data_IF_713302069264
#
_entry.id   IF_713302069264
#
_cell.length_a   1.000
_cell.length_b   1.000
_cell.length_c   1.000
_cell.angle_alpha   90.00
_cell.angle_beta   90.00
_cell.angle_gamma   90.00
#
_symmetry.space_group_name_H-M   'P 1'
#
loop_
_entity.id
_entity.type
_entity.pdbx_description
1 polymer ?
#
# COMPACT_ATOMS: atom_id res chain seq x y z
N UNK A 1 25.57 3.88 10.19
CA UNK A 1 25.90 5.46 11.07
C UNK A 1 24.48 5.26 11.63
N UNK A 2 24.56 5.18 13.13
CA UNK A 2 23.84 5.61 13.64
C UNK A 2 24.09 5.99 14.96
N UNK A 3 24.30 7.50 15.22
CA UNK A 3 24.41 8.45 16.10
C UNK A 3 24.22 9.68 16.50
N UNK A 4 23.41 10.58 15.41
CA UNK A 4 22.84 11.46 15.29
C UNK A 4 20.98 11.48 16.08
N UNK A 5 20.69 10.68 16.70
CA UNK A 5 19.14 10.11 17.14
C UNK A 5 19.31 10.98 18.51
N UNK A 6 20.20 10.45 19.22
CA UNK A 6 20.54 10.55 20.33
C UNK A 6 21.18 12.11 21.08
N UNK A 7 21.66 12.67 20.22
CA UNK A 7 22.69 13.78 20.31
C UNK A 7 21.06 15.47 20.56
N UNK A 8 20.55 15.17 20.01
CA UNK A 8 19.02 16.09 19.92
C UNK A 8 18.19 15.72 22.02
N UNK A 9 18.77 14.72 22.08
CA UNK A 9 17.99 14.87 23.24
C UNK A 9 18.78 15.40 24.62
N UNK A 10 20.25 15.82 24.28
CA UNK A 10 20.67 16.76 25.42
C UNK A 10 20.73 17.77 25.15
N UNK A 11 20.50 18.75 23.91
CA UNK A 11 20.46 19.48 23.92
C UNK A 11 19.49 20.86 24.15
N UNK A 12 18.13 20.34 24.26
CA UNK A 12 17.00 21.18 25.04
C UNK A 12 16.87 21.10 26.56
N UNK A 13 17.51 20.00 27.07
CA UNK A 13 18.02 20.17 28.57
C UNK A 13 18.62 21.10 29.27
N UNK A 14 19.19 21.88 28.55
CA UNK A 14 20.43 22.92 29.13
C UNK A 14 20.11 23.94 29.45
N UNK A 15 18.87 24.70 28.98
CA UNK A 15 18.59 26.23 29.58
C UNK A 15 17.21 26.31 29.61
N UNK A 16 17.17 25.55 31.21
CA UNK A 16 15.40 25.61 31.90
C UNK A 16 16.38 25.63 33.61
N UNK A 17 17.38 26.14 33.91
CA UNK A 17 17.67 26.38 35.39
C UNK A 17 17.15 27.77 35.52
N UNK A 18 17.12 28.04 36.94
CA UNK A 18 16.74 29.15 37.21
C UNK A 18 15.00 29.54 37.37
N UNK A 19 13.97 28.90 38.62
CA UNK A 19 13.21 30.19 39.04
C UNK A 19 13.06 29.26 40.41
N UNK A 20 13.70 29.87 41.64
CA UNK A 20 13.62 30.07 43.14
C UNK A 20 12.42 28.85 43.57
N UNK A 21 12.71 28.22 44.54
CA UNK A 21 12.30 27.48 45.75
C UNK A 21 10.91 28.15 46.21
N UNK A 22 9.75 28.08 46.34
CA UNK A 22 8.79 27.73 47.73
C UNK A 22 8.61 26.87 48.12
N UNK A 23 9.37 26.56 49.51
CA UNK A 23 8.71 24.90 50.49
C UNK A 23 7.30 25.18 50.66
N UNK A 24 6.67 24.05 50.20
CA UNK A 24 5.28 23.62 50.49
C UNK A 24 6.06 21.99 50.29
N UNK A 25 5.50 21.35 51.75
CA UNK A 25 5.67 19.79 51.73
C UNK A 25 4.17 20.04 51.62
N UNK A 26 3.31 19.44 50.61
CA UNK A 26 2.14 18.59 50.51
C UNK A 26 2.49 17.53 49.51
N UNK A 27 2.59 16.34 49.79
CA UNK A 27 2.84 14.95 49.19
C UNK A 27 1.53 14.59 48.27
N UNK A 28 0.94 16.05 47.64
CA UNK A 28 -0.21 15.62 46.66
C UNK A 28 0.55 14.76 45.44
N UNK A 29 0.14 13.80 44.97
CA UNK A 29 0.55 12.91 44.19
C UNK A 29 0.06 13.51 42.67
N UNK A 30 0.62 14.23 42.17
CA UNK A 30 0.14 14.78 41.01
C UNK A 30 -0.17 13.98 40.02
N UNK A 31 -1.88 13.66 40.31
CA UNK A 31 -2.40 13.10 39.70
C UNK A 31 -3.38 13.80 38.23
N UNK A 32 -2.57 14.81 37.71
CA UNK A 32 -2.81 15.41 36.46
C UNK A 32 -2.68 14.85 34.92
N UNK A 33 -1.80 13.63 35.07
CA UNK A 33 -1.46 12.64 34.03
C UNK A 33 -2.67 11.50 33.85
N UNK A 34 -3.83 11.25 34.98
CA UNK A 34 -4.68 10.49 34.70
C UNK A 34 -5.74 11.42 33.60
N UNK A 35 -6.07 12.84 33.82
CA UNK A 35 -7.23 13.42 33.19
C UNK A 35 -6.37 13.84 31.86
N UNK A 36 -5.12 13.27 31.00
CA UNK A 36 -5.11 12.59 29.44
C UNK A 36 -5.67 11.34 28.92
N UNK A 37 -5.83 10.97 30.08
CA UNK A 37 -6.79 9.16 29.48
C UNK A 37 -8.35 9.70 28.79
N UNK A 38 -7.87 9.74 27.34
CA UNK A 38 -9.44 9.96 26.85
C UNK A 38 -9.34 9.81 25.71
N UNK A 39 -10.41 9.77 24.23
CA UNK A 39 -10.63 9.53 23.59
C UNK A 39 -10.87 10.60 22.92
N UNK A 40 -10.22 11.52 22.02
CA UNK A 40 -9.81 12.39 20.97
C UNK A 40 -10.50 12.26 19.78
N UNK A 41 -11.29 12.84 19.37
CA UNK A 41 -11.80 13.20 17.85
C UNK A 41 -12.30 14.87 17.95
N UNK A 42 -12.38 14.86 16.36
CA UNK A 42 -12.77 16.14 15.84
C UNK A 42 -12.19 17.29 16.72
N UNK A 43 -12.94 18.69 17.66
CA UNK A 43 -12.14 19.59 18.03
C UNK A 43 -11.35 19.16 19.45
N UNK A 44 -11.33 18.00 19.57
CA UNK A 44 -10.33 17.97 20.63
C UNK A 44 -9.06 17.41 20.15
N UNK A 45 -8.72 16.78 18.58
CA UNK A 45 -7.63 16.32 18.13
C UNK A 45 -6.81 16.64 16.61
N UNK A 46 -5.77 17.09 16.62
CA UNK A 46 -5.00 17.80 15.62
C UNK A 46 -4.37 16.53 15.25
N UNK A 47 -4.85 15.95 14.26
CA UNK A 47 -4.17 14.76 13.85
C UNK A 47 -3.11 14.84 12.60
N UNK A 48 -1.54 14.17 12.30
CA UNK A 48 -1.07 14.80 11.25
C UNK A 48 -0.64 13.27 11.23
N UNK A 49 -0.56 13.06 9.53
CA UNK A 49 0.39 11.60 9.34
C UNK A 49 1.65 12.35 8.44
N UNK A 50 2.48 12.17 9.16
CA UNK A 50 3.72 12.37 8.79
C UNK A 50 3.57 13.99 8.02
N UNK A 51 3.20 14.35 8.80
CA UNK A 51 2.90 16.16 8.95
C UNK A 51 1.97 16.39 7.90
N UNK A 52 0.69 15.51 7.39
CA UNK A 52 0.22 16.06 6.42
C UNK A 52 -1.58 15.93 7.28
N UNK A 53 -2.27 17.18 7.63
CA UNK A 53 -3.14 16.84 8.38
C UNK A 53 -4.27 15.73 8.01
N UNK A 54 -4.85 14.81 9.01
CA UNK A 54 -5.78 13.65 8.62
C UNK A 54 -7.28 13.97 9.60
N UNK A 55 -8.28 13.90 8.56
CA UNK A 55 -9.62 14.21 9.43
C UNK A 55 -10.14 12.97 9.90
N UNK A 56 -11.69 13.86 10.12
CA UNK A 56 -12.67 11.77 10.83
C UNK A 56 -11.67 11.15 11.07
N UNK A 57 -10.94 11.05 12.34
CA UNK A 57 -10.06 10.20 12.96
C UNK A 57 -10.34 10.57 14.55
N UNK A 58 -10.04 9.15 15.33
CA UNK A 58 -9.89 8.81 16.95
C UNK A 58 -8.81 8.34 17.05
N UNK A 59 -8.19 8.90 18.58
CA UNK A 59 -7.11 8.28 18.92
C UNK A 59 -7.87 8.36 20.54
N UNK A 60 -7.30 7.38 21.09
CA UNK A 60 -7.48 6.73 22.15
C UNK A 60 -6.05 7.23 22.92
N UNK A 61 -5.93 7.98 24.21
CA UNK A 61 -4.86 7.55 24.99
C UNK A 61 -5.04 7.09 26.57
N UNK A 62 -4.51 6.11 27.09
CA UNK A 62 -4.79 5.32 28.18
C UNK A 62 -3.36 5.27 29.00
N UNK A 63 -3.66 6.76 29.85
CA UNK A 63 -2.12 6.51 30.90
C UNK A 63 -2.39 5.39 31.85
N UNK A 64 -1.33 4.75 32.07
CA UNK A 64 -0.96 4.21 32.80
C UNK A 64 -0.31 4.42 34.53
N UNK A 65 0.29 5.60 34.22
CA UNK A 65 1.66 6.24 35.39
C UNK A 65 1.60 7.97 34.44
N UNK A 66 2.41 8.60 35.35
CA UNK A 66 3.17 9.82 34.91
C UNK A 66 4.03 10.05 34.18
N UNK A 67 4.53 8.72 33.61
CA UNK A 67 5.44 8.47 32.80
C UNK A 67 5.51 7.74 31.62
N UNK A 68 3.85 6.96 31.28
CA UNK A 68 3.75 6.38 30.29
C UNK A 68 2.11 6.76 29.61
N UNK A 69 1.83 6.06 28.97
CA UNK A 69 1.04 5.93 28.37
C UNK A 69 0.85 4.69 26.99
N UNK A 70 -0.17 4.05 26.74
CA UNK A 70 -0.52 3.57 25.29
C UNK A 70 -1.51 4.65 24.33
N UNK A 71 -0.77 4.55 23.09
CA UNK A 71 -2.03 5.45 22.37
C UNK A 71 -2.18 4.23 21.20
N UNK A 72 -3.15 4.30 21.24
CA UNK A 72 -4.55 3.62 20.38
C UNK A 72 -4.83 5.01 18.90
N UNK A 73 -4.10 4.38 17.84
CA UNK A 73 -4.89 4.89 16.51
C UNK A 73 -5.75 4.17 15.91
N UNK A 74 -6.86 4.41 15.27
CA UNK A 74 -7.97 3.73 14.73
C UNK A 74 -8.05 3.80 12.94
N UNK A 75 -7.99 2.99 12.35
CA UNK A 75 -7.90 2.99 11.14
C UNK A 75 -7.40 4.00 10.59
N UNK A 76 -5.47 4.33 11.07
CA UNK A 76 -4.78 5.29 10.82
C UNK A 76 -3.82 4.36 9.65
N UNK A 77 -3.55 3.07 9.60
CA UNK A 77 -2.13 2.44 8.95
C UNK A 77 -3.12 1.31 8.37
N UNK A 78 -2.57 1.74 7.04
CA UNK A 78 -3.58 1.04 5.62
C UNK A 78 -3.75 -1.09 6.13
N UNK A 79 -5.00 -1.23 6.50
CA UNK A 79 -5.30 -2.73 6.85
C UNK A 79 -5.09 -3.28 8.09
N UNK A 80 -4.87 -2.24 9.09
CA UNK A 80 -4.83 -2.04 10.38
C UNK A 80 -6.23 -1.48 11.30
N UNK A 81 -6.86 -2.55 11.75
CA UNK A 81 -7.99 -1.57 12.33
C UNK A 81 -7.32 -0.60 13.87
N UNK A 82 -6.73 -1.33 14.20
CA UNK A 82 -6.04 -0.41 15.48
C UNK A 82 -4.43 -0.61 15.69
N UNK A 83 -3.92 0.45 16.04
CA UNK A 83 -2.22 0.08 16.06
C UNK A 83 -2.09 0.52 17.51
N UNK A 84 -1.56 0.17 18.80
CA UNK A 84 -1.55 0.10 20.21
C UNK A 84 0.12 0.61 19.91
N UNK A 85 0.44 1.60 20.47
CA UNK A 85 1.83 2.62 20.73
C UNK A 85 1.89 2.68 21.99
N UNK A 86 2.78 1.75 22.93
CA UNK A 86 3.51 2.22 24.32
C UNK A 86 4.18 3.98 23.90
N UNK A 87 3.99 4.44 24.93
CA UNK A 87 4.27 5.88 24.39
C UNK A 87 5.22 6.37 26.32
N UNK A 88 6.15 7.04 26.31
CA UNK A 88 6.90 7.60 26.89
C UNK A 88 5.96 8.91 27.36
N UNK A 89 5.74 9.41 28.17
CA UNK A 89 5.01 10.64 28.75
C UNK A 89 5.97 11.59 29.58
N UNK A 90 6.07 13.01 28.99
CA UNK A 90 6.68 13.81 29.77
C UNK A 90 6.04 15.29 30.46
N UNK A 91 6.19 15.44 31.56
CA UNK A 91 5.34 16.94 31.86
C UNK A 91 5.84 17.65 31.64
N UNK A 92 5.39 19.15 30.54
CA UNK A 92 5.94 20.24 30.41
C UNK A 92 4.84 21.43 30.68
N UNK A 93 5.53 21.93 31.54
CA UNK A 93 4.35 22.64 32.31
C UNK A 93 3.16 22.39 32.86
N UNK A 94 1.51 22.34 32.23
CA UNK A 94 0.41 22.32 32.38
C UNK A 94 0.18 21.00 31.50
N UNK A 95 1.12 21.22 30.27
CA UNK A 95 1.07 19.87 29.10
C UNK A 95 1.56 18.80 29.00
N UNK A 96 1.37 17.40 28.73
CA UNK A 96 2.02 15.90 28.71
C UNK A 96 2.54 15.90 27.29
N UNK A 97 3.68 15.78 26.91
CA UNK A 97 4.14 15.60 25.76
C UNK A 97 3.95 13.71 25.67
N UNK A 98 3.88 13.26 24.69
CA UNK A 98 3.90 12.55 24.41
C UNK A 98 4.61 11.71 23.09
N UNK A 99 5.52 10.41 23.42
CA UNK A 99 6.43 9.75 22.18
C UNK A 99 7.05 8.41 22.57
N UNK A 100 6.34 8.03 21.03
CA UNK A 100 6.47 6.36 21.19
C UNK A 100 6.35 5.52 19.89
N UNK A 101 6.61 4.64 19.58
CA UNK A 101 6.28 3.73 18.18
C UNK A 101 6.43 2.16 18.28
N UNK A 102 5.13 1.47 17.80
CA UNK A 102 5.22 0.57 17.46
C UNK A 102 6.14 -0.21 16.32
N UNK A 103 7.08 -1.09 16.37
CA UNK A 103 8.22 -1.63 15.91
C UNK A 103 8.30 -3.03 15.44
N UNK A 104 8.54 -3.51 14.67
CA UNK A 104 8.71 -4.48 13.77
C UNK A 104 9.71 -5.04 12.64
N UNK A 105 9.95 -6.14 12.29
CA UNK A 105 10.89 -6.23 11.05
C UNK A 105 10.53 -5.51 9.90
N UNK A 106 9.65 -5.25 9.43
CA UNK A 106 8.86 -5.01 8.25
C UNK A 106 8.21 -3.28 8.59
N UNK A 107 8.12 -3.05 9.56
CA UNK A 107 7.75 -1.17 9.62
C UNK A 107 7.80 -0.98 10.90
N UNK A 108 7.66 0.28 11.22
CA UNK A 108 7.78 1.57 12.25
C UNK A 108 6.59 2.26 12.15
N UNK A 109 5.66 1.79 13.11
CA UNK A 109 4.38 3.37 13.57
C UNK A 109 4.90 4.15 14.61
N UNK A 110 5.35 5.31 14.69
CA UNK A 110 5.54 5.92 15.68
C UNK A 110 4.33 7.11 15.87
N UNK A 111 4.78 7.64 16.83
CA UNK A 111 3.26 8.74 17.55
C UNK A 111 4.32 10.08 18.17
N UNK A 112 3.88 11.07 17.54
CA UNK A 112 4.75 12.29 18.27
C UNK A 112 3.59 13.22 19.04
N UNK A 113 2.98 13.47 20.25
CA UNK A 113 2.28 14.91 20.14
C UNK A 113 2.32 15.14 21.20
N UNK A 114 1.41 16.28 21.69
CA UNK A 114 1.37 16.60 23.14
C UNK A 114 -0.24 17.01 23.05
N UNK A 115 -0.77 16.90 24.68
CA UNK A 115 -1.62 17.22 25.55
C UNK A 115 -1.87 18.24 25.97
N UNK A 116 -2.13 19.32 25.40
CA UNK A 116 -2.41 21.09 25.91
C UNK A 116 -4.02 21.38 25.89
N UNK A 117 -4.54 21.68 27.31
CA UNK A 117 -6.05 22.46 27.41
C UNK A 117 -6.43 21.39 26.74
N UNK A 118 -6.90 20.05 27.34
CA UNK A 118 -8.01 18.70 27.00
C UNK A 118 -7.46 18.75 25.20
N UNK A 119 -6.98 19.27 24.40
CA UNK A 119 -6.75 18.83 23.10
C UNK A 119 -5.43 18.14 23.19
N UNK A 120 -5.25 17.17 22.21
CA UNK A 120 -4.26 15.97 21.71
C UNK A 120 -3.69 16.88 20.53
N UNK A 121 -2.80 17.33 19.88
CA UNK A 121 -2.25 17.28 18.97
C UNK A 121 -0.83 16.24 18.73
N UNK A 122 -0.72 15.60 17.60
CA UNK A 122 -0.09 14.40 17.61
C UNK A 122 -0.16 14.33 16.24
N UNK A 123 1.28 14.19 15.66
CA UNK A 123 2.06 13.39 14.47
C UNK A 123 2.39 11.99 14.55
N UNK A 124 1.71 10.92 13.98
CA UNK A 124 1.79 9.38 13.77
C UNK A 124 2.73 9.89 12.40
N UNK A 125 3.58 8.43 12.22
CA UNK A 125 3.94 8.34 10.78
C UNK A 125 4.62 6.56 10.91
N UNK A 126 4.07 6.60 9.59
CA UNK A 126 4.51 4.90 9.01
C UNK A 126 5.65 5.29 8.38
N UNK A 127 6.35 3.59 8.58
CA UNK A 127 8.04 3.89 8.02
C UNK A 127 8.05 1.89 7.68
N UNK A 128 7.43 1.71 6.66
CA UNK A 128 7.66 0.55 5.97
C UNK A 128 9.37 0.14 5.65
N UNK A 129 9.54 -0.82 6.46
CA UNK A 129 11.07 -1.01 6.78
C UNK A 129 11.73 -2.23 5.58
N UNK A 130 10.64 -2.69 5.33
CA UNK A 130 10.27 -4.44 4.98
C UNK A 130 11.26 -4.21 3.18
N UNK A 131 11.98 -5.33 2.67
CA UNK A 131 12.76 -4.94 1.79
C UNK A 131 12.42 -4.75 0.21
N UNK A 132 10.56 -4.74 -0.12
CA UNK A 132 10.28 -4.30 -0.91
C UNK A 132 10.05 -2.60 -1.20
N UNK A 133 10.17 -1.79 -0.04
CA UNK A 133 10.75 -0.83 -0.04
C UNK A 133 11.37 0.25 -0.87
N UNK A 134 11.25 0.62 -1.74
CA UNK A 134 11.64 1.73 -3.02
C UNK A 134 11.06 1.73 -4.09
N UNK A 135 12.00 2.32 -4.75
CA UNK A 135 11.47 1.99 -6.74
C UNK A 135 12.16 1.01 -7.18
N UNK A 136 11.38 0.16 -8.05
CA UNK A 136 11.79 -0.75 -9.19
C UNK A 136 11.37 -0.16 -10.57
N UNK A 137 12.49 -0.47 -10.93
CA UNK A 137 12.05 -0.64 -12.76
C UNK A 137 11.24 -2.27 -12.99
N UNK A 138 10.64 -2.05 -14.28
CA UNK A 138 10.42 -3.24 -15.02
C UNK A 138 12.09 -3.64 -15.19
N UNK A 139 11.83 -5.48 -14.85
CA UNK A 139 13.39 -5.91 -16.05
C UNK A 139 12.56 -5.67 -17.50
N UNK A 140 13.96 -5.39 -17.96
CA UNK A 140 14.09 -5.71 -19.33
C UNK A 140 14.12 -6.55 -20.17
N UNK A 141 13.26 -6.51 -21.36
CA UNK A 141 12.74 -7.10 -22.43
C UNK A 141 14.02 -7.81 -23.16
N UNK A 142 14.27 -9.23 -23.00
CA UNK A 142 15.18 -9.88 -23.60
C UNK A 142 14.78 -10.96 -24.57
N UNK A 143 15.30 -11.10 -25.94
CA UNK A 143 15.74 -11.20 -27.29
C UNK A 143 17.11 -12.02 -27.95
N UNK A 144 16.15 -13.24 -28.19
CA UNK A 144 17.61 -13.97 -29.25
C UNK A 144 18.27 -12.81 -30.13
N UNK A 145 19.23 -13.81 -30.70
CA UNK A 145 20.00 -13.04 -32.18
C UNK A 145 18.98 -13.47 -33.35
N UNK A 146 17.89 -13.73 -33.26
CA UNK A 146 16.41 -14.00 -34.40
C UNK A 146 15.28 -12.40 -33.88
N UNK A 147 16.00 -11.42 -32.84
CA UNK A 147 14.95 -10.84 -32.83
C UNK A 147 13.74 -11.19 -31.94
N UNK A 148 13.81 -12.78 -31.34
CA UNK A 148 12.42 -13.23 -30.65
C UNK A 148 11.97 -12.70 -29.33
N UNK A 149 11.34 -12.82 -28.81
CA UNK A 149 11.10 -12.45 -27.67
C UNK A 149 11.57 -13.33 -26.27
N UNK A 150 12.31 -13.06 -25.28
CA UNK A 150 12.82 -14.60 -24.39
C UNK A 150 12.10 -14.43 -23.22
N UNK A 151 12.55 -12.85 -22.46
CA UNK A 151 12.14 -13.04 -21.61
C UNK A 151 11.45 -11.25 -21.49
N UNK A 152 10.53 -10.41 -20.32
CA UNK A 152 10.73 -9.60 -19.85
C UNK A 152 9.97 -9.22 -18.68
N UNK A 153 9.22 -8.05 -18.00
CA UNK A 153 8.73 -7.79 -16.91
C UNK A 153 7.67 -8.85 -16.65
N UNK A 154 6.42 -9.43 -18.03
CA UNK A 154 5.64 -9.81 -17.35
C UNK A 154 5.81 -11.41 -16.60
N UNK A 155 5.51 -11.48 -16.27
CA UNK A 155 5.40 -12.96 -15.33
C UNK A 155 4.11 -14.56 -15.46
N UNK A 156 3.93 -14.95 -15.49
CA UNK A 156 2.81 -16.10 -15.73
C UNK A 156 3.34 -17.29 -15.58
N UNK A 157 2.45 -18.43 -14.31
CA UNK A 157 2.73 -19.47 -14.26
C UNK A 157 1.16 -20.04 -14.27
N UNK A 158 0.57 -20.60 -15.37
CA UNK A 158 -0.61 -21.32 -15.61
C UNK A 158 -0.29 -22.86 -15.57
N UNK A 159 -1.09 -24.07 -15.04
CA UNK A 159 -1.34 -25.07 -14.68
C UNK A 159 -2.89 -25.29 -14.35
N UNK A 160 -2.99 -26.29 -15.13
CA UNK A 160 -4.28 -26.76 -15.38
C UNK A 160 -4.24 -28.44 -16.02
N UNK A 161 -5.09 -29.29 -15.55
CA UNK A 161 -5.80 -30.38 -15.85
C UNK A 161 -5.70 -30.71 -17.53
N UNK A 162 -5.03 -31.23 -18.21
CA UNK A 162 -4.87 -31.99 -19.27
C UNK A 162 -6.05 -31.54 -20.48
N UNK A 163 -5.87 -30.90 -21.25
CA UNK A 163 -7.37 -30.24 -22.25
C UNK A 163 -7.89 -29.20 -22.04
N UNK A 164 -7.66 -28.81 -20.81
CA UNK A 164 -8.36 -27.67 -20.43
C UNK A 164 -7.90 -26.39 -21.04
N UNK A 165 -9.01 -25.64 -21.38
CA UNK A 165 -9.19 -24.71 -22.60
C UNK A 165 -9.76 -23.54 -21.69
N UNK A 166 -8.97 -21.95 -21.94
CA UNK A 166 -9.69 -20.67 -22.14
C UNK A 166 -10.67 -20.39 -23.73
N UNK A 167 -11.48 -20.31 -23.06
CA UNK A 167 -12.44 -20.18 -24.90
C UNK A 167 -11.65 -21.81 -25.99
N UNK A 168 -11.52 -20.51 -26.82
CA UNK A 168 -10.44 -21.33 -28.17
C UNK A 168 -9.06 -21.86 -27.85
N UNK A 169 -8.08 -20.77 -27.00
CA UNK A 169 -6.98 -21.16 -26.14
C UNK A 169 -6.52 -22.10 -25.30
N UNK A 170 -5.72 -23.13 -25.89
CA UNK A 170 -4.97 -24.47 -24.76
C UNK A 170 -4.43 -23.39 -23.73
N UNK A 171 -5.35 -23.95 -22.13
CA UNK A 171 -4.65 -22.99 -21.16
C UNK A 171 -2.77 -23.50 -20.75
N UNK A 172 -2.44 -24.00 -21.18
CA UNK A 172 -0.63 -23.96 -21.73
C UNK A 172 0.04 -23.19 -22.49
N UNK A 173 -0.50 -22.56 -23.50
CA UNK A 173 -0.08 -21.74 -24.28
C UNK A 173 -0.10 -20.62 -23.77
N UNK A 174 -0.99 -20.16 -23.02
CA UNK A 174 -0.99 -19.03 -22.43
C UNK A 174 -0.14 -18.70 -21.48
N UNK A 175 1.02 -18.89 -21.13
CA UNK A 175 1.73 -18.38 -20.34
C UNK A 175 2.88 -17.50 -21.25
N UNK A 176 3.32 -18.27 -22.16
CA UNK A 176 4.09 -17.66 -23.46
C UNK A 176 3.90 -16.29 -24.30
N UNK A 177 2.15 -16.31 -24.45
CA UNK A 177 1.54 -15.38 -25.45
C UNK A 177 1.00 -14.09 -23.98
N UNK A 178 1.05 -14.52 -22.55
CA UNK A 178 1.47 -12.91 -21.70
C UNK A 178 2.41 -12.55 -21.67
N UNK A 179 3.31 -13.31 -21.18
CA UNK A 179 4.45 -13.01 -20.94
C UNK A 179 5.17 -12.20 -22.66
N UNK A 180 5.35 -12.93 -23.43
CA UNK A 180 5.65 -11.57 -24.63
C UNK A 180 4.80 -10.37 -25.16
N UNK A 181 3.44 -10.61 -25.24
CA UNK A 181 2.57 -9.45 -25.90
C UNK A 181 2.55 -8.63 -24.58
N UNK A 182 2.24 -8.81 -23.29
CA UNK A 182 1.91 -8.53 -21.88
C UNK A 182 3.24 -7.57 -21.53
N UNK A 183 4.61 -8.16 -22.02
CA UNK A 183 5.69 -7.57 -21.69
C UNK A 183 5.90 -6.14 -23.02
N UNK A 184 5.50 -6.09 -23.88
CA UNK A 184 5.82 -5.32 -25.00
C UNK A 184 4.65 -4.04 -24.85
N UNK A 185 3.37 -4.68 -24.07
CA UNK A 185 2.94 -3.76 -23.80
C UNK A 185 3.18 -2.88 -22.53
N UNK A 186 3.11 -3.67 -22.21
CA UNK A 186 3.80 -2.79 -20.71
C UNK A 186 4.77 -1.78 -20.55
N UNK A 187 6.05 -2.31 -20.83
CA UNK A 187 7.03 -1.41 -21.24
C UNK A 187 6.92 0.28 -21.55
N UNK A 188 5.87 0.18 -22.39
CA UNK A 188 5.51 1.33 -23.25
C UNK A 188 5.02 2.53 -22.01
N UNK A 189 3.49 1.39 -20.94
CA UNK A 189 3.30 2.48 -19.86
C UNK A 189 3.57 2.43 -18.30
N UNK A 190 4.19 1.31 -18.29
CA UNK A 190 5.14 1.83 -16.84
C UNK A 190 6.37 1.56 -17.25
N UNK A 191 7.29 2.56 -16.21
CA UNK A 191 8.44 2.63 -16.09
C UNK A 191 9.23 1.66 -14.95
N UNK A 192 8.61 2.08 -13.80
CA UNK A 192 8.85 1.90 -12.36
C UNK A 192 7.78 2.23 -11.49
N UNK A 193 7.61 1.34 -10.31
CA UNK A 193 6.64 1.37 -9.30
C UNK A 193 7.69 1.53 -7.95
N UNK A 194 7.21 2.89 -7.39
CA UNK A 194 8.15 3.04 -6.08
C UNK A 194 6.83 2.83 -4.88
N UNK A 195 7.48 1.68 -3.81
CA UNK A 195 6.47 1.46 -2.65
C UNK A 195 6.99 2.82 -1.66
N UNK A 196 6.99 3.62 -1.62
CA UNK A 196 7.42 4.60 -0.33
C UNK A 196 7.37 3.87 0.76
N UNK A 197 8.26 4.68 1.88
CA UNK A 197 8.38 4.08 2.92
C UNK A 197 7.63 4.39 3.90
N UNK A 198 6.90 5.70 3.60
CA UNK A 198 5.32 5.98 4.33
C UNK A 198 4.50 5.35 3.73
N UNK A 199 4.38 4.54 3.61
CA UNK A 199 3.27 3.50 2.95
C UNK A 199 2.32 3.49 1.96
N UNK A 200 3.07 4.81 1.34
CA UNK A 200 2.46 5.30 -0.31
C UNK A 200 2.59 4.03 -1.54
N UNK A 201 2.31 4.22 -2.72
CA UNK A 201 2.40 3.80 -3.97
C UNK A 201 2.89 4.84 -4.90
N UNK A 202 3.82 5.02 -5.59
CA UNK A 202 3.82 5.76 -6.85
C UNK A 202 4.10 5.48 -7.90
N UNK A 203 4.36 5.54 -9.01
CA UNK A 203 4.57 5.16 -10.69
C UNK A 203 5.47 5.82 -11.17
N UNK A 204 5.98 5.65 -12.53
CA UNK A 204 6.77 6.27 -13.56
C UNK A 204 5.50 5.36 -14.63
N UNK A 205 4.66 6.54 -15.19
CA UNK A 205 3.53 5.98 -16.30
C UNK A 205 3.88 6.81 -17.43
N UNK A 206 3.54 6.32 -18.19
CA UNK A 206 3.74 7.06 -19.89
C UNK A 206 2.35 7.56 -20.41
N UNK A 207 2.19 9.15 -20.78
CA UNK A 207 1.26 9.78 -21.26
C UNK A 207 0.91 9.17 -22.40
N UNK A 208 1.74 8.87 -23.32
CA UNK A 208 1.69 8.41 -24.64
C UNK A 208 1.06 7.42 -25.18
N UNK A 209 0.41 6.71 -24.23
CA UNK A 209 -0.53 5.20 -24.25
C UNK A 209 0.44 4.14 -25.02
N UNK A 210 -0.25 2.91 -25.40
CA UNK A 210 -0.02 1.66 -26.20
C UNK A 210 -0.64 1.80 -27.48
N UNK A 211 0.49 0.95 -28.20
CA UNK A 211 0.26 0.67 -29.11
C UNK A 211 0.92 -1.10 -29.44
N UNK A 212 0.19 -2.06 -29.83
CA UNK A 212 0.74 -3.35 -30.39
C UNK A 212 1.22 -3.81 -31.30
N UNK A 213 0.98 -2.89 -32.26
CA UNK A 213 1.25 -2.89 -33.66
C UNK A 213 2.67 -1.83 -33.97
N UNK A 214 3.01 -0.59 -33.51
CA UNK A 214 4.27 0.06 -33.60
C UNK A 214 4.30 0.73 -32.30
N UNK A 215 5.20 0.37 -31.57
CA UNK A 215 5.61 0.66 -30.05
C UNK A 215 5.57 2.40 -29.85
N UNK A 216 4.93 2.62 -28.90
CA UNK A 216 4.85 4.54 -29.01
C UNK A 216 6.06 4.52 -27.83
N UNK A 217 6.61 5.85 -28.67
CA UNK A 217 8.32 6.06 -27.42
C UNK A 217 7.17 6.76 -26.20
N UNK A 218 7.50 6.46 -25.14
CA UNK A 218 7.24 6.43 -24.03
C UNK A 218 7.01 8.10 -23.50
N UNK A 219 6.41 8.81 -22.97
CA UNK A 219 6.69 9.94 -21.90
C UNK A 219 5.76 9.57 -20.85
N UNK A 220 7.65 9.70 -19.48
CA UNK A 220 7.19 9.50 -18.66
C UNK A 220 6.91 10.39 -17.46
N UNK A 221 5.81 10.33 -16.56
CA UNK A 221 5.26 11.54 -15.44
C UNK A 221 5.50 10.57 -14.36
N UNK A 222 5.54 10.94 -13.33
CA UNK A 222 5.37 10.27 -11.78
C UNK A 222 3.65 10.66 -11.46
N UNK A 223 3.02 9.92 -10.84
CA UNK A 223 2.02 9.99 -10.32
C UNK A 223 2.04 10.71 -9.09
N UNK A 224 1.00 11.29 -8.94
CA UNK A 224 0.50 11.94 -7.28
C UNK A 224 0.49 10.87 -6.53
N UNK A 225 0.74 10.93 -5.47
CA UNK A 225 0.58 10.12 -4.23
C UNK A 225 -0.64 10.07 -3.98
N UNK A 226 -1.78 9.16 -3.22
CA UNK A 226 -2.90 8.78 -2.49
C UNK A 226 -3.57 8.35 -3.43
N UNK A 227 -3.08 7.81 -4.58
CA UNK A 227 -3.95 6.82 -5.74
C UNK A 227 -3.58 5.33 -4.68
N UNK A 228 -2.78 4.74 -5.09
CA UNK A 228 -2.42 3.73 -3.62
C UNK A 228 -1.68 4.00 -2.89
N UNK A 229 -2.21 2.51 -1.54
CA UNK A 229 -1.19 2.72 -0.36
C UNK A 229 -0.98 1.28 -0.12
N UNK A 230 -0.18 0.70 0.98
CA UNK A 230 0.47 -0.17 0.88
C UNK A 230 0.47 -0.68 2.75
N UNK A 231 0.34 -1.78 3.37
CA UNK A 231 0.88 -2.29 4.16
C UNK A 231 1.85 -3.56 3.96
N UNK A 232 2.66 -4.07 4.95
CA UNK A 232 3.13 -5.43 4.96
C UNK A 232 3.32 -6.11 5.66
N UNK A 233 2.88 -7.35 5.43
CA UNK A 233 2.90 -9.14 6.26
C UNK A 233 4.52 -9.58 6.31
N UNK A 234 4.65 -10.64 7.08
CA UNK A 234 5.94 -11.53 6.69
C UNK A 234 5.66 -12.16 5.00
N UNK A 235 4.15 -12.41 4.06
CA UNK A 235 4.67 -12.75 2.86
C UNK A 235 3.92 -12.13 1.95
N UNK A 236 3.03 -10.94 2.20
CA UNK A 236 2.34 -10.20 1.10
C UNK A 236 2.17 -8.74 1.27
N UNK A 237 2.74 -8.18 0.39
CA UNK A 237 1.71 -6.88 0.26
C UNK A 237 0.22 -6.32 0.55
N UNK A 238 -0.21 -5.58 0.92
CA UNK A 238 -1.59 -5.17 1.20
C UNK A 238 -1.93 -4.18 0.02
N UNK A 239 -2.22 -4.02 -0.69
CA UNK A 239 -2.74 -3.17 -1.55
C UNK A 239 -4.01 -2.27 -1.32
N UNK A 240 -3.96 -1.06 -1.20
CA UNK A 240 -5.27 -0.45 -0.87
C UNK A 240 -5.12 0.78 -2.04
N UNK A 241 -6.24 0.55 -2.62
CA UNK A 241 -6.67 1.60 -3.87
C UNK A 241 -7.86 2.96 -3.59
N UNK A 242 -7.19 4.19 -3.90
CA UNK A 242 -8.23 5.30 -3.83
C UNK A 242 -9.07 5.25 -4.95
N UNK A 243 -10.55 5.03 -4.98
CA UNK A 243 -11.18 4.44 -6.05
C UNK A 243 -11.72 5.47 -6.53
N UNK A 244 -11.95 6.52 -5.24
CA UNK A 244 -12.60 7.99 -6.02
C UNK A 244 -11.35 8.65 -6.30
N UNK A 245 -10.39 8.82 -6.56
CA UNK A 245 -9.10 9.45 -6.90
C UNK A 245 -8.79 9.01 -8.62
N UNK A 246 -8.78 7.44 -8.24
CA UNK A 246 -9.00 7.05 -9.59
C UNK A 246 -10.42 7.08 -10.22
N UNK A 247 -11.30 6.85 -10.23
CA UNK A 247 -12.35 7.02 -11.04
C UNK A 247 -12.76 8.64 -11.09
N UNK A 248 -12.01 9.34 -10.49
CA UNK A 248 -12.31 11.20 -10.79
C UNK A 248 -11.41 11.45 -11.88
N UNK A 249 -10.37 10.81 -11.85
CA UNK A 249 -9.14 11.16 -12.87
C UNK A 249 -9.76 9.92 -14.30
N UNK A 250 -10.69 9.29 -14.52
CA UNK A 250 -11.47 8.53 -15.61
C UNK A 250 -12.39 9.48 -16.36
N UNK A 251 -11.85 10.07 -17.77
CA UNK A 251 -12.64 10.34 -18.67
C UNK A 251 -14.02 10.09 -18.90
N UNK A 252 -14.53 8.88 -18.36
CA UNK A 252 -15.66 8.32 -18.38
C UNK A 252 -16.37 7.69 -17.27
N UNK A 253 -17.48 8.54 -17.23
CA UNK A 253 -17.88 7.82 -15.37
C UNK A 253 -19.29 6.93 -15.85
N UNK A 254 -18.86 5.86 -16.45
CA UNK A 254 -19.78 4.71 -16.25
C UNK A 254 -19.60 4.70 -15.24
N UNK A 255 -21.18 4.66 -14.03
CA UNK A 255 -21.22 3.72 -12.92
C UNK A 255 -21.51 2.65 -12.89
N UNK A 256 -20.08 1.74 -12.81
CA UNK A 256 -19.79 0.82 -12.85
C UNK A 256 -20.10 0.57 -10.87
N UNK A 257 -21.54 0.16 -10.71
CA UNK A 257 -21.59 -0.25 -9.26
C UNK A 257 -20.74 -1.18 -9.35
N UNK A 258 -19.87 -1.17 -7.84
CA UNK A 258 -18.71 -1.89 -7.51
C UNK A 258 -19.63 -3.23 -6.85
N UNK A 259 -19.21 -4.42 -7.62
CA UNK A 259 -20.21 -5.86 -7.13
C UNK A 259 -18.99 -5.86 -5.54
N UNK A 260 -20.12 -6.16 -4.85
CA UNK A 260 -19.81 -6.52 -3.21
C UNK A 260 -18.53 -7.15 -2.73
N UNK A 261 -18.30 -8.21 -3.57
CA UNK A 261 -17.11 -8.61 -2.98
C UNK A 261 -15.93 -8.20 -3.93
N UNK A 262 -16.17 -7.14 -4.60
CA UNK A 262 -15.04 -6.17 -5.12
C UNK A 262 -14.63 -5.10 -4.33
N UNK A 263 -15.97 -4.48 -3.44
CA UNK A 263 -15.76 -3.70 -2.67
C UNK A 263 -14.72 -4.02 -1.17
N UNK A 264 -15.22 -5.30 -0.92
CA UNK A 264 -14.91 -6.10 0.22
C UNK A 264 -13.14 -6.29 0.16
N UNK A 265 -12.75 -6.69 -0.85
CA UNK A 265 -11.14 -6.60 -1.35
C UNK A 265 -10.90 -5.42 -1.82
N UNK A 266 -11.30 -4.61 -2.38
CA UNK A 266 -10.56 -2.98 -1.69
C UNK A 266 -10.79 -2.22 -0.42
N UNK A 267 -11.43 -2.56 0.47
CA UNK A 267 -11.66 -2.55 1.61
C UNK A 267 -10.48 -3.11 2.35
N UNK A 268 -10.61 -4.36 2.16
CA UNK A 268 -9.43 -5.52 3.12
C UNK A 268 -7.82 -5.18 2.92
N UNK A 269 -8.31 -4.59 1.56
CA UNK A 269 -6.64 -4.48 0.82
C UNK A 269 -6.46 -5.65 -0.37
N UNK A 270 -5.68 -5.58 -1.75
CA UNK A 270 -5.21 -6.44 -2.33
C UNK A 270 -4.16 -7.39 -1.99
N UNK A 271 -4.25 -8.55 -1.96
CA UNK A 271 -3.06 -9.15 -1.12
C UNK A 271 -1.85 -9.52 -2.54
N UNK A 272 -0.91 -8.60 -2.68
CA UNK A 272 0.16 -9.63 -3.47
C UNK A 272 1.16 -10.23 -2.87
N UNK A 273 1.67 -10.91 -3.44
CA UNK A 273 2.74 -12.18 -3.04
C UNK A 273 3.99 -11.35 -3.56
N UNK A 274 4.77 -11.08 -2.65
CA UNK A 274 6.79 -10.69 -3.32
C UNK A 274 7.04 -11.51 -3.02
N UNK A 275 8.38 -11.84 -3.77
CA UNK A 275 9.77 -12.38 -3.62
C UNK A 275 10.80 -11.89 -4.28
N UNK A 276 12.03 -11.30 -2.72
CA UNK A 276 13.10 -10.47 -3.09
C UNK A 276 14.22 -11.59 -2.88
N UNK A 277 14.90 -11.08 -4.81
CA UNK A 277 16.58 -12.34 -4.68
C UNK A 277 17.30 -11.60 -3.47
N UNK A 278 18.65 -13.24 -3.30
CA UNK A 278 18.69 -12.86 -2.01
C UNK A 278 20.31 -11.83 -2.35
N UNK A 279 20.42 -11.24 -3.57
CA UNK A 279 21.12 -10.15 -3.94
C UNK A 279 20.43 -8.48 -3.36
N UNK A 280 18.87 -8.56 -3.38
CA UNK A 280 18.01 -7.26 -3.04
C UNK A 280 17.97 -6.50 -4.19
N UNK A 281 18.11 -7.31 -5.47
CA UNK A 281 18.22 -6.32 -7.18
C UNK A 281 17.15 -6.78 -8.04
N UNK A 282 16.57 -8.07 -7.49
CA UNK A 282 15.33 -8.20 -7.92
C UNK A 282 14.70 -8.43 -7.50
N UNK A 283 12.78 -8.46 -7.95
CA UNK A 283 11.75 -8.59 -7.19
C UNK A 283 11.21 -9.29 -8.29
N UNK A 284 10.05 -10.54 -7.78
CA UNK A 284 8.78 -10.54 -8.38
C UNK A 284 7.47 -10.13 -7.62
N UNK A 285 6.93 -9.62 -8.06
CA UNK A 285 5.45 -9.27 -7.08
C UNK A 285 4.73 -9.68 -8.05
N UNK A 286 3.81 -10.70 -7.19
CA UNK A 286 2.35 -11.60 -7.88
C UNK A 286 0.94 -11.85 -7.22
N UNK A 287 0.32 -12.12 -8.20
CA UNK A 287 -1.32 -12.52 -7.52
C UNK A 287 -1.15 -13.65 -7.97
N UNK A 288 -2.01 -14.55 -7.15
CA UNK A 288 -1.76 -16.19 -6.86
C UNK A 288 -3.24 -16.71 -7.28
N UNK A 289 -3.35 -17.96 -7.00
CA UNK A 289 -4.89 -18.39 -7.97
C UNK A 289 -5.76 -18.51 -6.54
N UNK A 290 -5.50 -17.75 -5.15
CA UNK A 290 -6.32 -17.87 -4.31
C UNK A 290 -6.83 -16.47 -4.35
N UNK A 291 -6.20 -15.47 -4.58
CA UNK A 291 -6.73 -13.97 -5.12
C UNK A 291 -7.93 -14.25 -6.35
N UNK A 292 -6.97 -14.67 -7.55
CA UNK A 292 -7.70 -15.10 -8.99
C UNK A 292 -8.87 -15.68 -8.32
N UNK A 293 -9.31 -16.42 -7.97
CA UNK A 293 -10.25 -17.57 -7.73
C UNK A 293 -11.76 -16.44 -7.03
N UNK A 294 -11.14 -15.65 -5.99
CA UNK A 294 -12.66 -14.60 -5.47
C UNK A 294 -13.09 -13.64 -6.29
N UNK A 295 -12.16 -13.62 -7.67
CA UNK A 295 -12.78 -12.67 -8.24
C UNK A 295 -13.07 -13.09 -9.70
N UNK A 296 -12.62 -14.37 -9.79
CA UNK A 296 -13.20 -15.32 -11.53
C UNK A 296 -14.55 -15.57 -11.55
N UNK A 297 -15.23 -14.98 -10.22
CA UNK A 297 -16.54 -15.59 -11.38
C UNK A 297 -17.66 -14.05 -10.84
N UNK A 298 -16.83 -13.36 -11.17
CA UNK A 298 -17.56 -12.14 -11.41
C UNK A 298 -17.11 -11.43 -12.56
N UNK A 299 -16.71 -12.26 -13.10
CA UNK A 299 -15.80 -11.62 -14.79
C UNK A 299 -16.54 -12.07 -15.96
N UNK A 300 -17.58 -13.08 -16.32
CA UNK A 300 -18.98 -13.30 -16.43
C UNK A 300 -19.48 -11.66 -16.44
N UNK A 301 -19.92 -11.00 -15.60
CA UNK A 301 -20.48 -10.15 -15.14
C UNK A 301 -20.02 -8.48 -15.83
N UNK A 302 -18.78 -8.87 -15.32
CA UNK A 302 -17.86 -7.39 -15.99
C UNK A 302 -17.91 -7.95 -17.54
N UNK A 303 -17.67 -8.83 -18.39
CA UNK A 303 -17.72 -8.68 -19.61
C UNK A 303 -18.55 -8.06 -20.17
N UNK A 304 -20.05 -7.85 -19.62
CA UNK A 304 -20.43 -7.46 -20.52
C UNK A 304 -20.83 -6.04 -20.48
N UNK A 305 -20.13 -5.15 -19.48
CA UNK A 305 -19.44 -4.09 -19.32
C UNK A 305 -18.88 -3.26 -20.91
N UNK A 306 -17.78 -4.69 -21.68
CA UNK A 306 -17.11 -4.26 -22.64
C UNK A 306 -18.09 -3.97 -23.63
N UNK A 307 -17.94 -2.97 -24.77
CA UNK A 307 -18.48 -2.95 -26.01
C UNK A 307 -17.89 -4.17 -27.10
N UNK A 308 -18.84 -4.38 -27.96
CA UNK A 308 -18.84 -5.02 -29.24
C UNK A 308 -17.28 -5.18 -29.82
N UNK A 309 -17.10 -3.78 -30.38
CA UNK A 309 -16.35 -2.85 -30.99
C UNK A 309 -14.95 -2.39 -29.91
N UNK A 310 -14.96 -2.72 -28.82
CA UNK A 310 -14.00 -2.11 -27.40
C UNK A 310 -12.40 -3.10 -28.27
N UNK A 311 -11.38 -2.07 -27.86
CA UNK A 311 -9.72 -2.92 -28.39
C UNK A 311 -10.11 -2.80 -29.86
N UNK A 312 -9.99 -1.91 -30.27
CA UNK A 312 -10.10 -2.24 -31.82
C UNK A 312 -10.99 -3.53 -32.53
N UNK A 313 -12.17 -3.36 -32.21
CA UNK A 313 -12.68 -4.51 -32.97
C UNK A 313 -12.97 -6.08 -31.86
N UNK A 314 -12.01 -6.24 -30.89
CA UNK A 314 -11.85 -7.54 -30.31
C UNK A 314 -12.49 -7.46 -28.82
N UNK A 315 -13.50 -7.14 -28.96
CA UNK A 315 -14.56 -6.85 -27.82
C UNK A 315 -15.15 -7.96 -27.46
N UNK A 316 -15.77 -8.46 -28.41
CA UNK A 316 -16.25 -10.10 -28.79
C UNK A 316 -15.60 -10.80 -28.01
N UNK A 317 -14.15 -11.02 -28.52
CA UNK A 317 -13.34 -11.99 -27.86
C UNK A 317 -13.27 -12.33 -26.43
N UNK A 318 -12.58 -10.54 -25.84
CA UNK A 318 -12.34 -10.58 -24.37
C UNK A 318 -13.83 -10.96 -23.85
N UNK A 319 -14.64 -10.46 -24.60
CA UNK A 319 -16.27 -10.94 -23.59
C UNK A 319 -16.23 -12.74 -23.32
N UNK A 320 -15.71 -13.34 -24.72
CA UNK A 320 -15.94 -14.67 -24.79
C UNK A 320 -14.90 -15.25 -23.74
N UNK A 321 -13.39 -14.92 -23.47
CA UNK A 321 -12.29 -14.98 -22.71
C UNK A 321 -12.62 -14.88 -21.63
N UNK A 322 -13.67 -14.02 -20.92
CA UNK A 322 -13.69 -13.37 -19.53
C UNK A 322 -14.41 -14.68 -19.07
N UNK A 323 -15.77 -14.84 -19.98
CA UNK A 323 -17.40 -15.84 -19.73
C UNK A 323 -16.44 -16.67 -19.44
N UNK A 324 -15.74 -17.83 -20.50
CA UNK A 324 -15.15 -18.91 -20.14
C UNK A 324 -14.19 -19.36 -18.79
N UNK A 325 -13.23 -17.61 -18.23
CA UNK A 325 -12.59 -17.89 -17.08
C UNK A 325 -13.08 -18.30 -16.47
N UNK A 326 -14.27 -18.88 -15.60
CA UNK A 326 -14.80 -18.88 -14.79
C UNK A 326 -14.25 -20.46 -14.31
N UNK A 327 -14.82 -21.41 -15.80
CA UNK A 327 -14.62 -22.83 -15.88
C UNK A 327 -13.24 -23.34 -15.76
N UNK A 328 -12.50 -22.32 -16.86
CA UNK A 328 -10.54 -22.57 -16.57
C UNK A 328 -9.96 -23.06 -15.19
N UNK A 329 -10.53 -22.28 -14.24
CA UNK A 329 -10.44 -21.57 -13.11
C UNK A 329 -10.35 -23.04 -11.98
N UNK A 330 -11.40 -22.94 -12.25
CA UNK A 330 -12.02 -24.52 -11.53
C UNK A 330 -10.81 -25.71 -11.80
N UNK A 331 -10.33 -25.91 -13.10
CA UNK A 331 -9.60 -27.21 -13.56
C UNK A 331 -7.88 -26.47 -13.52
N UNK A 332 -8.21 -25.55 -13.14
CA UNK A 332 -6.66 -24.83 -12.71
C UNK A 332 -5.73 -25.81 -11.41
N UNK A 333 -4.82 -25.86 -11.31
CA UNK A 333 -3.80 -26.56 -10.26
C UNK A 333 -3.08 -25.17 -9.70
N UNK A 334 -2.22 -24.76 -10.12
CA UNK A 334 -1.21 -23.24 -10.26
C UNK A 334 -1.37 -22.03 -11.26
N UNK A 335 -1.87 -20.79 -10.36
CA UNK A 335 -1.73 -19.55 -11.45
C UNK A 335 -1.07 -18.33 -10.44
N UNK A 336 -0.43 -18.06 -11.17
CA UNK A 336 -0.29 -16.85 -10.93
C UNK A 336 0.67 -15.85 -11.90
N UNK A 337 0.27 -14.46 -11.72
CA UNK A 337 0.54 -13.43 -12.99
C UNK A 337 0.90 -12.45 -11.86
N UNK A 338 2.04 -11.77 -12.67
CA UNK A 338 2.96 -10.61 -12.03
C UNK A 338 3.83 -10.49 -12.70
N UNK A 339 4.82 -9.39 -11.68
CA UNK A 339 5.73 -8.60 -12.38
C UNK A 339 7.12 -8.91 -11.34
N UNK A 340 7.94 -8.94 -13.15
CA UNK A 340 9.40 -9.07 -12.61
C UNK A 340 9.82 -7.82 -12.49
N UNK A 341 10.58 -7.40 -11.73
CA UNK A 341 11.04 -6.22 -11.08
C UNK A 341 12.52 -6.07 -10.62
N UNK A 342 13.24 -4.95 -10.87
CA UNK A 342 14.54 -4.82 -10.51
C UNK A 342 14.88 -3.39 -10.31
N UNK A 343 16.44 -3.30 -9.51
CA UNK A 343 16.78 -2.09 -9.05
C UNK A 343 17.88 -1.72 -9.75
#
# INVERSE_FOLDING_TARGET
MKKNLFFVFTMLCALSFFTACSDDDDNKTDDGWKAISATYTAETLKLTMGGTEVADQSVKVDASSAEQATITLANLIPGEAEVKIEAKMVKTGESYALEGSNTNDLRTVSAKGTVEAGVLTLDATLKITAPIAGTWKLAEIAKDESETFVSGPVSMVWEAAEGTMLGFLPVTSIPNIAEGFGSIALVQVLQSVTFQEDGQIVASISKAGVDLSKPVTPVWETSEPGYASYNVTDKQILVFLDITKIMGSLKSKAAIDPLEQIMALLQNGIPVNYEIASDGKSARVYIDKALVSQIAPLLPTLAELIGDDALNGMGQLVKSILKAFPEAMEKTTKFEVGLKLIK
#
